data_IF_440718241450
#
_entry.id   IF_440718241450
#
_cell.length_a   1.000
_cell.length_b   1.000
_cell.length_c   1.000
_cell.angle_alpha   90.00
_cell.angle_beta   90.00
_cell.angle_gamma   90.00
#
_symmetry.space_group_name_H-M   'P 1'
#
loop_
_entity.id
_entity.type
_entity.pdbx_description
1 polymer ?
#
# COMPACT_ATOMS: atom_id res chain seq x y z
N UNK A 1 -13.57 43.48 0.08
CA UNK A 1 -12.39 42.59 -0.60
C UNK A 1 -12.67 41.17 -0.41
N UNK A 2 -12.77 40.37 -1.69
CA UNK A 2 -13.27 39.13 -1.70
C UNK A 2 -12.63 38.21 -0.87
N UNK A 3 -12.82 37.11 -0.50
CA UNK A 3 -12.36 35.92 0.20
C UNK A 3 -12.38 34.58 -0.72
N UNK A 4 -12.97 35.17 -1.57
CA UNK A 4 -13.02 34.20 -2.94
C UNK A 4 -11.38 33.48 -3.70
N UNK A 5 -10.59 34.36 -3.18
CA UNK A 5 -9.07 34.45 -4.26
C UNK A 5 -8.01 33.42 -3.42
N UNK A 6 -8.30 33.37 -2.07
CA UNK A 6 -7.46 32.46 -1.67
C UNK A 6 -7.10 31.28 -1.17
N UNK A 7 -8.02 30.70 -1.60
CA UNK A 7 -7.91 28.90 -1.52
C UNK A 7 -8.65 27.96 -3.03
N UNK A 8 -7.16 27.14 -3.12
CA UNK A 8 -7.53 27.07 -4.01
C UNK A 8 -8.70 25.72 -3.75
N UNK A 9 -9.28 25.12 -4.74
CA UNK A 9 -10.30 24.21 -4.56
C UNK A 9 -9.65 22.20 -3.87
N UNK A 10 -9.60 22.81 -2.59
CA UNK A 10 -9.66 21.63 -1.14
C UNK A 10 -10.97 20.46 -1.11
N UNK A 11 -10.78 19.45 -0.53
CA UNK A 11 -11.79 18.51 -0.91
C UNK A 11 -12.73 18.94 0.26
N UNK A 12 -13.86 18.48 0.24
CA UNK A 12 -15.08 18.29 1.74
C UNK A 12 -14.82 18.42 2.54
N UNK A 13 -13.56 17.40 3.56
CA UNK A 13 -13.06 17.09 4.38
C UNK A 13 -12.11 18.74 4.87
N UNK A 14 -11.10 19.04 4.12
CA UNK A 14 -10.12 20.09 4.21
C UNK A 14 -11.10 21.60 4.19
N UNK A 15 -12.33 21.75 3.54
CA UNK A 15 -13.19 22.54 4.32
C UNK A 15 -13.74 22.54 5.52
N UNK A 16 -14.14 21.61 6.22
CA UNK A 16 -14.96 21.43 7.32
C UNK A 16 -14.01 21.76 8.71
N UNK A 17 -12.51 21.11 7.89
CA UNK A 17 -11.63 21.71 9.46
C UNK A 17 -11.05 23.27 9.19
N UNK A 18 -11.18 23.91 8.16
CA UNK A 18 -11.22 25.21 8.22
C UNK A 18 -12.52 25.84 8.92
N UNK A 19 -13.45 24.86 8.57
CA UNK A 19 -14.61 25.88 9.23
C UNK A 19 -14.38 25.71 10.67
N UNK A 20 -14.53 24.38 11.21
CA UNK A 20 -13.83 24.09 12.60
C UNK A 20 -13.05 25.16 13.35
N UNK A 21 -12.14 25.34 12.41
CA UNK A 21 -10.94 26.84 13.17
C UNK A 21 -11.63 27.82 13.17
N UNK A 22 -12.88 27.99 11.76
CA UNK A 22 -12.98 29.77 12.23
C UNK A 22 -14.17 29.33 13.15
N UNK A 23 -14.36 28.51 13.30
CA UNK A 23 -15.50 28.19 14.64
C UNK A 23 -15.00 28.44 15.81
N UNK A 24 -13.80 27.91 15.97
CA UNK A 24 -13.04 28.32 17.34
C UNK A 24 -13.15 29.84 17.96
N UNK A 25 -12.42 30.13 16.62
CA UNK A 25 -12.27 32.05 16.57
C UNK A 25 -13.58 32.45 16.93
N UNK A 26 -14.56 32.45 16.60
CA UNK A 26 -15.40 33.40 16.53
C UNK A 26 -15.34 33.22 18.30
N UNK A 27 -15.37 31.88 18.96
CA UNK A 27 -15.65 31.53 20.57
C UNK A 27 -14.58 32.46 21.05
N UNK A 28 -13.44 32.88 20.54
CA UNK A 28 -11.78 33.16 21.03
C UNK A 28 -11.82 35.18 20.99
N UNK A 29 -12.91 35.45 19.86
CA UNK A 29 -13.09 36.87 19.61
C UNK A 29 -13.11 37.56 21.08
N UNK A 30 -13.69 37.04 22.42
CA UNK A 30 -14.40 37.66 23.46
C UNK A 30 -13.04 37.79 24.25
N UNK A 31 -12.12 37.09 24.39
CA UNK A 31 -11.31 36.84 25.60
C UNK A 31 -9.59 37.51 24.95
N UNK A 32 -9.40 37.59 23.75
CA UNK A 32 -8.21 38.08 23.19
C UNK A 32 -7.80 39.14 22.17
N UNK A 33 -7.03 40.03 22.45
CA UNK A 33 -6.67 41.68 21.55
C UNK A 33 -6.60 40.86 20.11
N UNK A 34 -6.41 41.71 19.24
CA UNK A 34 -6.63 41.56 17.64
C UNK A 34 -4.96 40.85 17.64
N UNK A 35 -4.20 41.05 18.24
CA UNK A 35 -2.44 40.48 18.06
C UNK A 35 -2.38 39.29 18.11
N UNK A 36 -3.41 38.98 19.83
CA UNK A 36 -3.43 37.34 19.80
C UNK A 36 -3.87 36.28 18.82
N UNK A 37 -4.76 37.14 18.60
CA UNK A 37 -5.80 36.33 17.43
C UNK A 37 -4.77 36.19 16.37
N UNK A 38 -4.23 36.93 15.80
CA UNK A 38 -3.24 36.65 14.69
C UNK A 38 -2.27 35.63 14.94
N UNK A 39 -1.76 35.62 16.06
CA UNK A 39 -0.41 34.50 16.52
C UNK A 39 -1.44 32.90 16.43
N UNK A 40 -2.53 33.27 17.11
CA UNK A 40 -3.05 31.63 17.10
C UNK A 40 -3.23 31.26 15.94
N UNK A 41 -3.88 32.25 15.20
CA UNK A 41 -3.97 31.51 13.43
C UNK A 41 -2.97 31.09 12.49
N UNK A 42 -1.82 31.95 12.94
CA UNK A 42 -0.56 31.68 12.30
C UNK A 42 0.10 30.21 12.54
N UNK A 43 -0.21 29.98 13.86
CA UNK A 43 0.09 29.23 14.57
C UNK A 43 -0.68 27.54 14.25
N UNK A 44 -1.92 27.89 14.24
CA UNK A 44 -3.01 26.94 13.16
C UNK A 44 -2.29 26.61 12.21
N UNK A 45 -2.45 27.19 11.17
CA UNK A 45 -1.75 27.49 10.04
C UNK A 45 -0.71 26.29 9.69
N UNK A 46 0.47 26.60 10.51
CA UNK A 46 1.51 26.27 10.54
C UNK A 46 1.55 24.98 10.94
N UNK A 47 0.67 24.43 11.98
CA UNK A 47 0.08 22.90 12.53
C UNK A 47 -0.50 22.39 11.53
N UNK A 48 -1.59 23.04 10.03
CA UNK A 48 -2.00 22.31 9.70
C UNK A 48 -1.23 22.56 8.04
N UNK A 49 -0.31 22.79 8.08
CA UNK A 49 0.91 22.75 6.91
C UNK A 49 1.73 21.62 7.02
N UNK A 50 2.47 21.31 8.45
CA UNK A 50 2.93 20.15 8.91
C UNK A 50 2.39 19.10 8.77
N UNK A 51 0.72 19.35 9.52
CA UNK A 51 -0.15 18.11 9.36
C UNK A 51 -0.22 17.52 7.85
N UNK A 52 -0.68 18.56 7.24
CA UNK A 52 -0.63 18.27 5.58
C UNK A 52 0.33 17.42 4.89
N UNK A 53 1.51 18.11 5.19
CA UNK A 53 3.23 17.95 4.77
C UNK A 53 3.54 16.29 5.48
N UNK A 54 3.10 16.06 6.55
CA UNK A 54 3.11 14.83 7.49
C UNK A 54 1.84 13.69 6.37
N UNK A 55 1.09 13.89 5.97
CA UNK A 55 0.39 13.33 5.26
C UNK A 55 0.43 13.20 3.60
N UNK A 56 1.67 13.86 3.33
CA UNK A 56 2.03 13.33 2.22
C UNK A 56 2.57 12.31 1.46
N UNK A 57 2.02 11.45 0.48
CA UNK A 57 2.63 10.66 -0.82
C UNK A 57 3.77 11.16 -1.13
N UNK A 58 5.17 10.31 -0.89
CA UNK A 58 6.29 10.89 -1.31
C UNK A 58 6.74 9.68 -2.75
N UNK A 59 7.63 10.97 -3.22
CA UNK A 59 8.38 10.28 -4.78
C UNK A 59 9.56 10.49 -4.07
N UNK A 60 10.52 8.96 -4.52
CA UNK A 60 11.86 8.73 -3.79
C UNK A 60 12.80 8.96 -5.40
N UNK A 61 13.56 9.50 -5.59
CA UNK A 61 14.37 9.53 -7.00
C UNK A 61 15.18 8.56 -6.98
N UNK A 62 15.32 7.43 -7.76
CA UNK A 62 16.55 6.77 -7.57
C UNK A 62 18.07 6.34 -8.83
N UNK A 63 17.53 6.25 -10.10
CA UNK A 63 18.45 6.67 -11.12
C UNK A 63 17.99 6.80 -12.76
N UNK A 64 18.63 7.90 -13.32
CA UNK A 64 18.27 7.86 -14.60
C UNK A 64 17.00 8.51 -15.00
N UNK A 65 16.46 9.34 -13.53
CA UNK A 65 14.92 9.79 -13.87
C UNK A 65 13.90 8.95 -13.47
N UNK A 66 14.02 7.81 -12.84
CA UNK A 66 13.47 6.72 -12.54
C UNK A 66 13.24 7.19 -11.24
N UNK A 67 11.35 7.47 -10.44
CA UNK A 67 11.10 7.94 -8.93
C UNK A 67 10.33 6.80 -8.86
N UNK A 68 10.58 6.30 -7.33
CA UNK A 68 9.22 5.58 -6.38
C UNK A 68 8.14 6.25 -5.84
N UNK A 69 7.66 6.16 -6.45
CA UNK A 69 6.23 6.58 -5.75
C UNK A 69 5.50 5.41 -4.86
N UNK A 70 5.75 6.12 -3.34
CA UNK A 70 5.26 5.71 -2.24
C UNK A 70 4.19 6.21 -1.24
N UNK A 71 2.84 5.11 -0.95
CA UNK A 71 1.71 6.06 -0.62
C UNK A 71 1.75 5.34 0.93
N UNK A 72 1.33 6.86 1.59
CA UNK A 72 1.15 6.92 3.15
C UNK A 72 0.13 6.08 3.45
N UNK A 73 0.80 4.86 4.27
CA UNK A 73 -0.66 4.05 5.21
C UNK A 73 -0.58 4.53 6.83
N UNK A 74 -1.44 5.14 6.89
CA UNK A 74 -1.91 5.49 8.35
C UNK A 74 -1.58 4.19 9.40
N UNK A 75 -1.65 3.96 10.43
CA UNK A 75 -1.66 3.31 11.43
C UNK A 75 -3.20 2.62 12.15
N UNK A 76 -3.73 1.79 12.30
CA UNK A 76 -5.00 1.65 12.49
C UNK A 76 -5.19 -0.10 12.88
N UNK A 77 -6.10 -0.44 12.29
CA UNK A 77 -6.56 -2.17 13.19
C UNK A 77 -7.43 -2.81 11.57
N UNK A 78 -7.58 -3.79 11.55
CA UNK A 78 -8.27 -4.82 10.57
C UNK A 78 -8.12 -6.41 11.36
N UNK A 79 -9.43 -6.68 10.92
CA UNK A 79 -9.76 -8.50 11.10
C UNK A 79 -8.78 -9.05 9.73
N UNK A 80 -7.64 -9.55 9.98
CA UNK A 80 -7.04 -10.23 9.29
C UNK A 80 -7.30 -11.21 9.24
N UNK A 81 -7.83 -11.96 7.49
CA UNK A 81 -8.27 -13.70 7.03
C UNK A 81 -9.65 -13.26 6.95
N UNK A 82 -9.95 -14.88 6.74
CA UNK A 82 -11.69 -15.01 6.74
C UNK A 82 -12.17 -14.59 7.24
N UNK A 83 -13.13 -13.70 7.12
CA UNK A 83 -14.25 -13.56 8.18
C UNK A 83 -15.50 -14.51 7.87
N UNK A 84 -16.93 -14.75 8.23
CA UNK A 84 -17.66 -15.81 8.38
C UNK A 84 -18.71 -15.55 7.08
N UNK A 85 -18.68 -13.87 7.04
CA UNK A 85 -19.51 -13.49 6.06
C UNK A 85 -18.78 -13.43 4.24
N UNK A 86 -17.06 -13.47 4.60
CA UNK A 86 -16.61 -13.74 3.47
C UNK A 86 -16.63 -14.76 2.83
N UNK A 87 -16.51 -16.00 3.73
CA UNK A 87 -16.48 -17.03 3.29
C UNK A 87 -14.79 -17.61 3.17
N UNK A 88 -14.31 -18.72 3.76
CA UNK A 88 -12.66 -19.08 3.44
C UNK A 88 -13.01 -20.53 1.94
N UNK A 89 -12.22 -20.50 1.65
CA UNK A 89 -12.03 -21.73 0.43
C UNK A 89 -10.33 -22.41 0.99
N UNK A 90 -9.80 -21.94 2.12
CA UNK A 90 -8.56 -22.63 2.18
C UNK A 90 -8.54 -21.79 3.91
N UNK A 91 -8.11 -23.59 4.52
CA UNK A 91 -7.64 -23.63 6.24
C UNK A 91 -6.47 -22.36 6.53
N UNK A 92 -5.66 -21.76 5.48
CA UNK A 92 -4.86 -20.94 5.76
C UNK A 92 -5.49 -19.46 5.91
N UNK A 93 -6.54 -19.55 5.50
CA UNK A 93 -7.31 -18.01 5.70
C UNK A 93 -7.50 -17.64 7.14
N UNK A 94 -7.97 -18.87 8.08
CA UNK A 94 -8.77 -18.85 9.09
C UNK A 94 -7.72 -19.56 10.22
N UNK A 95 -7.79 -18.97 11.74
CA UNK A 95 -9.17 -17.97 11.85
C UNK A 95 -8.68 -16.89 11.37
N UNK A 96 -9.60 -16.05 10.92
CA UNK A 96 -9.97 -14.12 11.06
C UNK A 96 -9.46 -14.23 12.75
N UNK A 97 -8.88 -12.88 12.75
CA UNK A 97 -8.17 -12.11 13.86
C UNK A 97 -7.95 -10.98 13.49
N UNK A 98 -7.65 -10.98 15.01
CA UNK A 98 -7.55 -8.96 14.48
C UNK A 98 -5.88 -8.54 14.72
N UNK A 99 -6.24 -7.33 13.75
CA UNK A 99 -4.16 -7.07 13.70
C UNK A 99 -4.52 -5.57 14.31
N UNK A 100 -3.28 -4.99 14.73
CA UNK A 100 -2.98 -3.52 14.84
C UNK A 100 -1.46 -3.37 14.08
N UNK A 101 -1.41 -2.49 13.46
CA UNK A 101 -0.48 -1.78 13.00
C UNK A 101 -0.42 -0.21 13.72
N UNK A 102 0.59 -0.10 14.44
CA UNK A 102 0.98 0.63 15.50
C UNK A 102 1.61 1.74 15.13
N UNK A 103 1.91 2.08 13.90
CA UNK A 103 3.08 3.01 13.16
C UNK A 103 2.54 3.18 11.62
N UNK A 104 2.65 4.50 11.30
CA UNK A 104 2.42 4.40 9.93
C UNK A 104 4.23 4.30 8.91
N UNK A 105 3.49 4.02 8.27
CA UNK A 105 4.30 3.29 6.80
C UNK A 105 4.16 3.70 5.59
N UNK A 106 5.06 3.45 4.49
CA UNK A 106 4.70 3.83 3.30
C UNK A 106 4.79 2.43 2.50
N UNK A 107 3.68 2.19 1.51
CA UNK A 107 4.04 1.03 0.46
C UNK A 107 4.10 1.77 -0.98
N UNK A 108 4.60 1.24 -1.64
CA UNK A 108 4.71 1.16 -3.21
C UNK A 108 3.51 1.37 -3.81
N UNK A 109 3.12 2.47 -4.61
CA UNK A 109 1.87 2.92 -5.00
C UNK A 109 1.37 1.72 -6.28
N UNK A 110 2.70 1.31 -6.52
CA UNK A 110 2.49 0.36 -7.75
C UNK A 110 3.53 -1.07 -7.35
N UNK A 111 3.38 -2.11 -8.15
CA UNK A 111 4.43 -3.31 -8.12
C UNK A 111 5.94 -2.82 -8.37
N UNK A 112 7.04 -3.18 -8.18
CA UNK A 112 8.30 -2.78 -8.38
C UNK A 112 8.09 -2.92 -10.33
N UNK A 113 8.50 -2.00 -10.85
CA UNK A 113 8.54 -2.07 -12.35
C UNK A 113 9.66 -2.51 -12.95
N UNK A 114 9.50 -3.14 -14.21
CA UNK A 114 10.81 -3.79 -14.96
C UNK A 114 12.32 -2.60 -14.82
N UNK A 115 11.53 -1.52 -15.75
CA UNK A 115 12.32 0.01 -15.25
C UNK A 115 13.00 0.05 -14.04
N UNK A 116 12.61 0.46 -13.44
CA UNK A 116 12.75 -0.04 -11.73
C UNK A 116 14.32 -0.94 -11.56
N UNK A 117 13.49 -2.30 -11.82
CA UNK A 117 14.39 -3.07 -11.21
C UNK A 117 15.50 -2.94 -12.34
N UNK A 118 15.55 -2.97 -13.44
CA UNK A 118 16.67 -2.78 -14.63
C UNK A 118 18.12 -1.32 -14.15
N UNK A 119 16.88 -0.24 -13.31
CA UNK A 119 18.10 1.11 -13.03
C UNK A 119 18.96 0.56 -11.72
N UNK A 120 18.50 -0.38 -11.41
CA UNK A 120 18.96 -1.22 -9.46
C UNK A 120 19.98 -2.27 -9.83
N UNK A 121 19.95 -3.15 -11.13
CA UNK A 121 20.27 -4.66 -11.00
C UNK A 121 21.01 -4.45 -12.04
N UNK A 122 20.83 -4.03 -12.84
CA UNK A 122 21.10 -3.81 -14.51
C UNK A 122 20.70 -5.09 -15.95
N UNK A 123 20.09 -5.67 -15.16
CA UNK A 123 19.68 -6.81 -15.72
C UNK A 123 17.64 -6.74 -16.05
N UNK A 124 17.13 -7.90 -16.64
CA UNK A 124 15.44 -8.20 -16.58
C UNK A 124 15.62 -8.72 -16.70
N UNK A 125 14.72 -9.79 -15.65
CA UNK A 125 15.01 -11.50 -15.29
C UNK A 125 13.15 -11.69 -15.74
N UNK A 126 12.03 -11.06 -16.29
CA UNK A 126 11.08 -11.07 -16.46
C UNK A 126 10.67 -11.75 -17.73
N UNK A 127 9.61 -12.69 -17.72
CA UNK A 127 9.56 -13.65 -18.74
C UNK A 127 8.71 -12.21 -20.04
N UNK A 128 7.47 -11.76 -19.14
CA UNK A 128 7.14 -10.47 -20.36
C UNK A 128 7.95 -9.23 -20.58
N UNK A 129 8.30 -8.63 -21.88
CA UNK A 129 9.12 -7.37 -21.59
C UNK A 129 8.20 -6.23 -21.63
N UNK A 130 8.69 -5.26 -21.08
CA UNK A 130 8.31 -3.87 -20.85
C UNK A 130 8.32 -2.81 -19.73
N UNK A 131 8.62 -1.50 -19.84
CA UNK A 131 9.37 -0.78 -18.64
C UNK A 131 8.07 -0.44 -17.75
N UNK A 132 6.97 -0.37 -18.27
CA UNK A 132 5.67 -0.25 -17.55
C UNK A 132 5.13 -1.33 -16.56
N UNK A 133 5.82 -2.60 -16.99
CA UNK A 133 5.07 -3.87 -16.23
C UNK A 133 5.95 -3.90 -14.91
N UNK A 134 5.15 -4.68 -14.37
CA UNK A 134 5.98 -5.04 -13.10
C UNK A 134 6.65 -6.60 -13.94
N UNK A 135 7.99 -6.01 -12.71
CA UNK A 135 8.85 -7.14 -12.89
C UNK A 135 8.07 -8.38 -12.32
N UNK A 136 8.68 -9.99 -13.10
CA UNK A 136 8.64 -10.96 -12.25
C UNK A 136 9.46 -11.96 -12.57
N UNK A 137 8.87 -13.43 -12.21
CA UNK A 137 10.06 -14.27 -12.62
C UNK A 137 11.51 -13.80 -11.59
N UNK A 138 11.30 -13.30 -10.20
CA UNK A 138 12.33 -13.30 -9.10
C UNK A 138 12.05 -13.71 -7.82
N UNK A 139 13.06 -14.51 -7.11
CA UNK A 139 13.18 -15.18 -6.18
C UNK A 139 12.79 -14.18 -5.20
N UNK A 140 12.49 -14.91 -3.96
CA UNK A 140 12.68 -13.71 -3.01
C UNK A 140 13.52 -12.98 -2.62
N UNK A 141 14.83 -13.79 -2.40
CA UNK A 141 15.72 -13.34 -1.93
C UNK A 141 16.41 -13.37 -3.37
N UNK A 142 16.19 -12.89 -4.59
CA UNK A 142 16.65 -11.76 -5.12
C UNK A 142 15.36 -10.42 -5.10
N UNK A 143 14.97 -10.18 -4.76
CA UNK A 143 13.76 -9.40 -3.80
C UNK A 143 14.73 -8.58 -2.89
N UNK A 144 15.11 -9.50 -2.01
CA UNK A 144 16.09 -8.69 -1.21
C UNK A 144 17.33 -8.56 -1.69
N UNK A 145 18.10 -9.04 -2.48
CA UNK A 145 19.16 -8.10 -3.07
C UNK A 145 19.06 -7.01 -3.80
N UNK A 146 18.37 -6.84 -4.33
CA UNK A 146 17.25 -5.61 -4.72
C UNK A 146 17.20 -4.59 -3.95
N UNK A 147 16.54 -4.97 -2.53
CA UNK A 147 16.31 -4.00 -1.93
C UNK A 147 17.47 -3.17 -0.98
N UNK A 148 18.52 -4.45 -0.55
CA UNK A 148 19.73 -3.87 -0.42
C UNK A 148 20.18 -3.06 -0.96
N UNK A 149 20.80 -3.20 -2.58
CA UNK A 149 21.15 -2.26 -3.88
C UNK A 149 20.00 -0.91 -3.80
N UNK A 150 19.53 -1.50 -3.82
CA UNK A 150 18.34 0.06 -3.89
C UNK A 150 18.61 1.08 -2.53
N UNK A 151 18.68 0.26 -1.18
CA UNK A 151 18.73 1.45 -0.28
C UNK A 151 20.37 1.88 0.23
N UNK A 152 21.18 1.13 -0.57
CA UNK A 152 22.56 2.27 -0.97
C UNK A 152 22.11 3.05 -1.80
N UNK A 153 21.83 2.86 -2.68
CA UNK A 153 21.38 3.87 -3.76
C UNK A 153 20.32 5.44 -3.27
N UNK A 154 20.02 4.98 -2.50
CA UNK A 154 18.71 6.17 -2.04
C UNK A 154 18.99 6.56 -0.86
N UNK A 155 19.97 5.86 0.04
CA UNK A 155 20.03 5.64 1.80
C UNK A 155 18.98 6.22 2.25
N UNK A 156 17.93 5.32 1.93
CA UNK A 156 16.70 4.76 2.33
C UNK A 156 16.81 3.25 3.31
N UNK A 157 15.23 2.74 3.90
CA UNK A 157 15.44 1.56 4.27
C UNK A 157 13.99 0.75 3.97
N UNK A 158 14.08 0.45 2.47
CA UNK A 158 13.56 -0.46 2.00
C UNK A 158 13.44 -1.40 1.90
N UNK A 159 12.03 -2.24 2.23
CA UNK A 159 12.04 -3.95 2.57
C UNK A 159 10.80 -4.44 1.90
N UNK A 160 10.51 -5.27 1.98
CA UNK A 160 9.19 -6.03 1.81
C UNK A 160 8.13 -5.44 2.91
N UNK A 161 7.06 -5.74 2.38
CA UNK A 161 5.59 -5.34 3.49
C UNK A 161 5.54 -6.48 4.24
N UNK A 162 5.43 -6.64 5.56
CA UNK A 162 4.75 -8.11 6.17
C UNK A 162 3.36 -8.09 5.50
N UNK A 163 3.04 -9.10 5.80
CA UNK A 163 1.43 -10.03 5.23
C UNK A 163 0.63 -9.22 5.77
N UNK A 164 0.68 -8.53 7.10
CA UNK A 164 -0.46 -7.63 7.62
C UNK A 164 -0.47 -6.09 7.21
N UNK A 165 0.74 -5.69 7.16
CA UNK A 165 0.74 -4.68 6.11
C UNK A 165 -0.20 -4.60 5.15
N UNK A 166 0.58 -5.47 4.14
CA UNK A 166 0.14 -5.71 2.61
C UNK A 166 -1.65 -6.04 2.93
N UNK A 167 -1.78 -6.75 3.42
CA UNK A 167 -3.83 -7.10 3.96
C UNK A 167 -3.95 -5.93 3.90
N UNK A 168 -3.99 -4.89 4.96
CA UNK A 168 -4.19 -3.81 5.60
C UNK A 168 -4.45 -2.79 4.33
N UNK A 169 -3.11 -2.76 3.60
CA UNK A 169 -2.96 -1.71 2.71
C UNK A 169 -3.95 -1.93 1.58
N UNK A 170 -4.27 -3.19 1.46
CA UNK A 170 -5.09 -3.87 0.04
C UNK A 170 -6.62 -3.46 0.04
N UNK A 171 -6.87 -3.55 1.70
CA UNK A 171 -8.69 -2.87 2.44
C UNK A 171 -8.25 -1.77 2.07
N UNK A 172 -7.71 -1.01 1.82
CA UNK A 172 -7.42 0.71 1.87
C UNK A 172 -7.18 1.19 2.83
N UNK A 173 -6.69 0.27 4.21
CA UNK A 173 -6.00 1.10 5.44
C UNK A 173 -7.17 1.15 6.60
N UNK A 174 -6.93 2.67 6.87
CA UNK A 174 -8.01 3.22 7.87
C UNK A 174 -9.13 3.79 6.64
N UNK A 175 -9.58 3.76 5.28
CA UNK A 175 -10.31 3.78 4.37
C UNK A 175 -10.98 2.59 3.85
N UNK A 176 -10.66 1.00 4.46
CA UNK A 176 -11.52 0.49 4.21
C UNK A 176 -12.78 0.25 4.19
N UNK A 177 -13.27 0.20 3.41
CA UNK A 177 -15.05 -0.10 2.81
C UNK A 177 -15.77 -1.58 2.68
N UNK A 178 -14.84 -2.70 3.24
CA UNK A 178 -15.16 -3.99 3.46
C UNK A 178 -15.41 -4.66 1.65
N UNK A 179 -14.91 -4.34 1.02
CA UNK A 179 -14.47 -5.09 -0.52
C UNK A 179 -14.06 -6.12 -0.29
N UNK A 180 -14.38 -7.28 -1.11
CA UNK A 180 -13.61 -8.36 -1.32
C UNK A 180 -12.54 -7.79 -2.19
N UNK A 181 -12.19 -7.35 -3.42
CA UNK A 181 -10.99 -7.06 -3.64
C UNK A 181 -10.43 -5.58 -3.37
N UNK A 182 -8.97 -5.23 -3.76
CA UNK A 182 -8.68 -4.21 -3.34
C UNK A 182 -9.20 -2.93 -4.08
N UNK A 183 -9.82 -1.76 -3.89
CA UNK A 183 -10.90 -0.97 -4.37
C UNK A 183 -12.32 -1.47 -5.25
N UNK A 184 -12.89 -2.28 -4.96
CA UNK A 184 -13.89 -2.55 -5.16
C UNK A 184 -14.65 -3.78 -4.99
N UNK A 185 -15.89 -3.91 -5.39
CA UNK A 185 -16.40 -5.56 -5.64
C UNK A 185 -16.50 -6.08 -6.73
N UNK A 186 -16.43 -5.34 -7.77
CA UNK A 186 -16.62 -5.57 -9.42
C UNK A 186 -14.86 -5.78 -9.97
N UNK A 187 -14.29 -6.82 -10.02
CA UNK A 187 -13.13 -7.60 -9.97
C UNK A 187 -12.72 -7.46 -11.41
N UNK A 188 -13.48 -6.79 -12.47
CA UNK A 188 -13.02 -6.16 -13.84
C UNK A 188 -12.84 -5.37 -13.68
N UNK A 189 -12.83 -4.61 -12.98
CA UNK A 189 -12.29 -2.95 -12.61
C UNK A 189 -11.31 -2.50 -12.21
N UNK A 190 -11.04 -3.29 -11.07
CA UNK A 190 -10.14 -3.29 -10.14
C UNK A 190 -8.60 -3.85 -9.92
N UNK A 191 -9.29 -5.68 -10.43
CA UNK A 191 -8.10 -6.67 -10.97
C UNK A 191 -7.80 -7.01 -12.26
N UNK A 192 -6.24 -6.99 -12.17
CA UNK A 192 -5.93 -7.51 -13.58
C UNK A 192 -5.95 -9.79 -13.54
N UNK A 193 -6.97 -10.12 -13.75
CA UNK A 193 -7.27 -11.83 -13.83
C UNK A 193 -7.09 -12.61 -14.69
N UNK A 194 -7.15 -13.39 -14.77
CA UNK A 194 -7.07 -14.16 -16.05
C UNK A 194 -8.24 -14.42 -16.69
N UNK A 195 -9.59 -13.52 -16.29
CA UNK A 195 -10.66 -13.32 -16.87
C UNK A 195 -10.50 -11.76 -17.89
N UNK A 196 -9.36 -11.46 -17.60
CA UNK A 196 -9.09 -10.09 -18.95
C UNK A 196 -7.81 -9.66 -19.00
N UNK A 197 -6.85 -10.36 -18.78
CA UNK A 197 -5.09 -10.58 -18.56
C UNK A 197 -5.10 -10.59 -19.99
N UNK A 198 -6.14 -11.52 -20.94
CA UNK A 198 -4.99 -12.44 -21.83
C UNK A 198 -4.17 -12.83 -21.71
N UNK A 199 -4.00 -13.13 -20.55
CA UNK A 199 -2.35 -14.99 -20.13
C UNK A 199 -1.29 -13.73 -20.43
N UNK A 200 -1.53 -12.65 -19.71
CA UNK A 200 -0.34 -11.72 -19.76
C UNK A 200 -0.20 -10.48 -18.52
N UNK A 201 0.91 -10.06 -18.13
CA UNK A 201 0.82 -8.96 -17.51
C UNK A 201 0.10 -7.66 -17.85
N UNK A 202 0.05 -6.41 -16.89
CA UNK A 202 -0.45 -5.07 -17.46
C UNK A 202 1.07 -4.11 -16.97
N UNK A 203 0.66 -3.22 -17.86
CA UNK A 203 1.41 -2.10 -17.26
C UNK A 203 0.43 -1.96 -15.81
N UNK A 204 1.13 -1.69 -15.26
CA UNK A 204 0.98 -0.86 -13.51
C UNK A 204 0.35 0.19 -13.27
N UNK A 205 -1.04 0.16 -12.86
CA UNK A 205 -1.58 1.06 -12.89
C UNK A 205 -2.40 0.70 -13.98
N UNK A 206 -3.13 -0.09 -14.42
CA UNK A 206 -3.99 -0.33 -15.63
C UNK A 206 -5.09 -0.63 -14.78
N UNK A 207 -5.96 -0.80 -13.73
CA UNK A 207 -6.71 -0.63 -13.33
C UNK A 207 -7.29 0.39 -12.26
N UNK A 208 -8.55 0.71 -11.61
CA UNK A 208 -8.52 1.36 -10.24
C UNK A 208 -7.53 0.64 -9.19
N UNK A 209 -7.30 2.00 -8.63
CA UNK A 209 -7.11 1.90 -7.33
C UNK A 209 -8.21 2.02 -5.99
N UNK A 210 -7.44 1.53 -5.24
CA UNK A 210 -7.91 1.38 -3.70
C UNK A 210 -8.30 2.93 -3.17
N UNK A 211 -8.98 2.77 -1.87
CA UNK A 211 -9.50 4.09 -1.17
C UNK A 211 -7.85 4.90 -1.09
N UNK A 212 -6.48 4.44 -0.76
CA UNK A 212 -5.10 4.98 -0.35
C UNK A 212 -4.86 5.30 -2.04
N UNK A 213 -5.47 5.34 -3.28
CA UNK A 213 -4.61 5.48 -4.44
C UNK A 213 -3.80 4.22 -4.63
N UNK A 214 -3.67 2.87 -4.45
CA UNK A 214 -3.05 2.15 -4.66
C UNK A 214 -3.19 0.91 -5.57
N UNK A 215 -2.25 0.83 -6.25
CA UNK A 215 -2.93 -0.26 -7.58
C UNK A 215 -2.50 -1.75 -7.67
N UNK A 216 -3.41 -2.69 -8.17
CA UNK A 216 -2.74 -3.69 -8.55
C UNK A 216 -2.45 -4.73 -7.48
N UNK A 217 -3.60 -4.30 -6.18
CA UNK A 217 -3.20 -5.14 -5.32
C UNK A 217 -4.14 -6.62 -5.18
N UNK A 218 -5.36 -6.48 -6.85
CA UNK A 218 -5.55 -7.67 -6.70
C UNK A 218 -5.13 -7.88 -8.30
N UNK A 219 -4.19 -9.03 -8.25
CA UNK A 219 -3.84 -9.54 -9.14
C UNK A 219 -2.76 -8.87 -10.38
N UNK A 220 -2.45 -9.06 -11.27
CA UNK A 220 -1.27 -8.62 -12.31
C UNK A 220 -0.30 -9.54 -12.22
N UNK A 221 0.68 -9.46 -10.82
CA UNK A 221 1.58 -10.21 -10.60
C UNK A 221 0.87 -10.24 -8.99
N UNK A 222 1.67 -11.67 -8.38
CA UNK A 222 1.12 -12.19 -6.94
C UNK A 222 2.79 -11.37 -6.05
N UNK A 223 2.44 -11.05 -5.01
CA UNK A 223 3.44 -9.44 -4.00
C UNK A 223 4.16 -11.00 -3.33
N UNK A 224 5.61 -10.93 -3.19
CA UNK A 224 6.39 -11.72 -1.96
C UNK A 224 6.30 -10.49 -0.72
N UNK A 225 5.77 -10.94 0.22
CA UNK A 225 5.78 -10.54 1.60
C UNK A 225 7.25 -10.81 2.36
N UNK A 226 7.45 -9.92 3.14
CA UNK A 226 8.46 -10.52 4.57
C UNK A 226 8.45 -12.00 5.23
N UNK A 227 6.83 -12.32 5.51
CA UNK A 227 7.04 -13.26 6.20
C UNK A 227 7.16 -14.91 6.16
N UNK A 228 7.49 -15.26 6.88
CA UNK A 228 7.69 -17.26 6.84
C UNK A 228 5.39 -17.52 6.71
N UNK A 229 5.25 -18.54 6.16
CA UNK A 229 4.16 -18.48 5.92
C UNK A 229 3.87 -19.64 7.75
N UNK A 230 2.60 -19.18 8.42
CA UNK A 230 2.37 -19.47 9.32
C UNK A 230 0.80 -19.60 9.30
N UNK A 231 -0.03 -20.55 10.22
CA UNK A 231 -0.89 -20.66 10.39
C UNK A 231 -1.43 -19.35 11.16
N UNK A 232 -2.49 -18.86 11.06
CA UNK A 232 -3.02 -18.09 11.76
C UNK A 232 -3.95 -18.58 13.37
N UNK A 233 -3.64 -17.61 14.06
CA UNK A 233 -4.24 -18.05 15.29
C UNK A 233 -4.92 -16.93 15.97
N UNK A 234 -6.38 -17.01 16.23
CA UNK A 234 -7.09 -15.94 17.32
C UNK A 234 -6.63 -15.12 18.11
N UNK A 235 -7.15 -13.98 18.60
CA UNK A 235 -6.55 -13.05 18.96
C UNK A 235 -6.13 -12.15 18.53
N UNK A 236 -5.79 -10.83 19.58
CA UNK A 236 -4.93 -9.73 18.68
C UNK A 236 -3.55 -9.63 18.65
N UNK A 237 -3.22 -9.40 17.56
CA UNK A 237 -1.74 -9.34 16.99
C UNK A 237 -1.31 -8.06 16.79
N UNK A 238 -0.53 -7.49 17.35
CA UNK A 238 0.10 -5.84 17.23
C UNK A 238 1.69 -6.37 16.00
N UNK A 239 1.52 -5.81 15.11
CA UNK A 239 2.75 -5.66 14.04
C UNK A 239 3.03 -6.99 13.54
N UNK A 240 2.34 -7.90 13.16
CA UNK A 240 2.93 -9.31 12.85
C UNK A 240 3.47 -9.08 12.16
N UNK A 241 5.04 -10.27 12.25
CA UNK A 241 5.52 -10.67 10.82
C UNK A 241 5.87 -12.40 10.71
N UNK A 242 4.72 -12.83 11.18
CA UNK A 242 4.37 -14.14 11.27
C UNK A 242 5.95 -15.03 11.95
N UNK A 243 6.02 -16.52 11.42
CA UNK A 243 6.99 -16.98 12.65
C UNK A 243 8.42 -16.51 12.46
N UNK A 244 9.66 -16.36 13.49
CA UNK A 244 10.75 -16.36 12.99
C UNK A 244 11.64 -17.29 11.91
N UNK A 245 11.02 -18.46 12.09
CA UNK A 245 11.20 -19.13 10.86
C UNK A 245 10.65 -19.77 10.36
N UNK A 246 10.64 -20.57 8.72
CA UNK A 246 10.10 -21.39 8.57
C UNK A 246 11.06 -21.62 7.41
N UNK A 247 10.01 -22.75 6.33
CA UNK A 247 10.38 -23.02 4.90
C UNK A 247 9.81 -22.12 3.75
N UNK A 248 8.79 -21.48 3.48
CA UNK A 248 8.26 -21.13 2.82
C UNK A 248 7.65 -19.81 3.04
N UNK A 249 8.05 -18.97 2.01
CA UNK A 249 7.45 -17.32 2.58
C UNK A 249 6.26 -16.85 1.43
N UNK A 250 5.52 -16.07 2.04
CA UNK A 250 4.08 -15.66 1.87
C UNK A 250 4.23 -14.51 0.56
N UNK A 251 3.01 -14.96 -0.45
CA UNK A 251 2.72 -13.89 -1.53
C UNK A 251 1.34 -13.74 -1.45
N UNK A 252 1.29 -12.59 -2.36
CA UNK A 252 -0.50 -12.31 -1.69
C UNK A 252 -0.66 -11.46 -3.18
N UNK A 253 -2.42 -10.77 -3.10
CA UNK A 253 -3.02 -10.69 -4.23
C UNK A 253 -3.13 -11.57 -6.01
N UNK A 254 -3.07 -12.44 -5.67
CA UNK A 254 -2.82 -13.46 -7.11
C UNK A 254 -2.45 -12.40 -7.68
N UNK A 255 -2.72 -13.10 -9.18
CA UNK A 255 -1.77 -12.64 -10.65
C UNK A 255 -2.59 -12.81 -12.16
N UNK A 256 -2.10 -12.35 -13.13
CA UNK A 256 -2.77 -11.89 -14.25
C UNK A 256 -3.46 -13.83 -14.81
N UNK A 257 -3.02 -14.77 -14.10
CA UNK A 257 -3.43 -16.26 -14.50
C UNK A 257 -4.49 -16.57 -13.41
N UNK A 258 -4.76 -16.08 -12.76
CA UNK A 258 -5.42 -16.58 -11.36
C UNK A 258 -6.65 -16.05 -11.55
N UNK A 259 -7.78 -17.29 -11.04
CA UNK A 259 -8.87 -17.20 -11.01
C UNK A 259 -9.60 -15.81 -10.31
N UNK A 260 -11.07 -15.24 -10.61
CA UNK A 260 -11.17 -14.21 -9.78
C UNK A 260 -11.16 -14.45 -8.20
N UNK A 261 -11.42 -15.69 -7.69
CA UNK A 261 -11.49 -15.72 -6.20
C UNK A 261 -9.94 -15.47 -5.64
N UNK A 262 -9.04 -15.98 -6.44
CA UNK A 262 -7.49 -16.02 -6.02
C UNK A 262 -7.38 -14.78 -6.27
N UNK A 263 -7.65 -13.48 -6.18
CA UNK A 263 -7.67 -12.00 -6.63
C UNK A 263 -7.86 -11.48 -5.08
N UNK A 264 -8.54 -11.87 -4.78
CA UNK A 264 -9.15 -11.39 -3.25
C UNK A 264 -8.19 -10.83 -2.47
N UNK A 265 -8.52 -10.05 -1.68
CA UNK A 265 -7.80 -9.28 -0.20
C UNK A 265 -7.25 -10.80 0.72
N UNK A 266 -7.84 -11.31 1.25
CA UNK A 266 -8.07 -12.03 1.94
C UNK A 266 -7.02 -13.61 1.59
N UNK A 267 -6.87 -13.86 0.50
CA UNK A 267 -5.93 -15.29 -0.94
C UNK A 267 -4.77 -15.48 0.02
N UNK A 268 -4.46 -16.22 0.48
CA UNK A 268 -2.75 -16.53 0.96
C UNK A 268 -1.99 -17.67 -0.08
N UNK A 269 -0.80 -17.14 -0.54
CA UNK A 269 -0.16 -18.63 -1.18
C UNK A 269 0.99 -17.81 -0.26
N UNK A 270 1.61 -19.46 -0.90
CA UNK A 270 3.48 -19.51 -0.20
C UNK A 270 4.38 -20.06 -1.27
N UNK A 271 5.71 -20.11 -1.05
CA UNK A 271 6.43 -21.09 -2.28
C UNK A 271 8.16 -20.90 -1.20
N UNK A 272 8.57 -21.80 -1.63
CA UNK A 272 10.00 -21.35 -1.31
C UNK A 272 11.32 -20.30 -1.15
N UNK A 273 11.67 -19.81 -0.77
CA UNK A 273 12.52 -18.47 -0.98
C UNK A 273 13.59 -18.21 -2.42
N UNK A 274 13.79 -19.38 -3.22
CA UNK A 274 14.63 -18.99 -4.67
C UNK A 274 13.31 -19.64 -5.91
N UNK A 275 11.73 -19.67 -5.65
CA UNK A 275 10.96 -19.80 -6.31
C UNK A 275 10.78 -18.79 -7.44
N UNK A 276 10.90 -18.69 -8.60
CA UNK A 276 10.51 -18.08 -9.91
C UNK A 276 9.43 -18.25 -10.21
N UNK A 277 8.16 -17.48 -10.89
CA UNK A 277 7.61 -17.80 -11.49
C UNK A 277 7.32 -16.58 -12.43
N UNK A 278 6.82 -16.57 -13.53
CA UNK A 278 6.41 -15.30 -14.49
C UNK A 278 4.72 -14.32 -13.88
N UNK A 279 4.60 -15.04 -12.77
CA UNK A 279 3.74 -14.17 -11.71
C UNK A 279 3.60 -14.07 -11.21
N UNK A 280 4.80 -14.29 -10.53
CA UNK A 280 5.20 -13.40 -9.30
C UNK A 280 6.09 -12.86 -9.15
N UNK A 281 5.94 -11.44 -8.62
CA UNK A 281 6.85 -9.93 -8.75
C UNK A 281 6.73 -9.61 -6.90
N UNK A 282 6.89 -8.21 -6.63
CA UNK A 282 6.71 -7.54 -5.00
C UNK A 282 6.66 -5.99 -5.37
N UNK A 283 6.31 -5.69 -4.24
CA UNK A 283 6.11 -4.04 -3.99
C UNK A 283 6.96 -3.39 -3.19
N UNK A 284 7.20 -2.44 -2.51
CA UNK A 284 7.91 -2.02 -1.97
C UNK A 284 7.46 -1.75 -0.45
N UNK A 285 8.42 -1.86 0.85
CA UNK A 285 7.55 -1.04 2.27
C UNK A 285 8.93 -0.24 2.59
N UNK A 286 8.41 1.16 3.49
CA UNK A 286 9.21 1.63 4.02
C UNK A 286 8.69 2.38 5.34
N UNK A 287 9.29 2.30 6.19
CA UNK A 287 8.99 2.88 7.60
C UNK A 287 9.00 4.57 7.61
N UNK A 288 8.12 5.14 8.33
CA UNK A 288 8.33 6.46 8.37
C UNK A 288 9.37 6.89 8.81
#
# INVERSE_FOLDING_TARGET
MKLKQMFPKKSAKGKLKILLVLCSMLFVQNSFGQDGLAEIFLAGIEEMEKYDEAMKNIQIPVKNGITIDMVRVKSGRLVMGATREMGSRFNSEIPSHEVAITENFYIGKYEVTQALWKAVMGTNPSFFKGDNLPVENVSWNECKAFITKLNRLTGKRFRLPTEAEWEYAAYGGPENQGYMFSGGNDQTKVACYEGNSNGKTKPVGSKQPNELGIYDMSGNVAEWCQDWFGKYTSGLKTNPKGPSKGTLKIYRGGSYKSEAWYVNCIYRSKANTNTKQNSIGFRLALNE
#
